data_IF_630278789039
#
_entry.id   IF_630278789039
#
_cell.length_a   1.000
_cell.length_b   1.000
_cell.length_c   1.000
_cell.angle_alpha   90.00
_cell.angle_beta   90.00
_cell.angle_gamma   90.00
#
_symmetry.space_group_name_H-M   'P 1'
#
loop_
_entity.id
_entity.type
_entity.pdbx_description
1 polymer ?
#
# COMPACT_ATOMS: atom_id res chain seq x y z
N UNK A 1 35.25 -24.05 -25.16
CA UNK A 1 35.03 -24.13 -26.58
C UNK A 1 33.82 -23.56 -26.92
N UNK A 2 33.90 -22.38 -27.04
CA UNK A 2 32.43 -21.85 -26.92
C UNK A 2 32.40 -22.03 -28.67
N UNK A 3 31.08 -22.33 -29.27
CA UNK A 3 31.27 -22.75 -30.71
C UNK A 3 31.12 -21.65 -31.64
N UNK A 4 31.40 -21.35 -33.04
CA UNK A 4 31.59 -20.28 -33.76
C UNK A 4 30.49 -20.28 -33.98
N UNK A 5 29.64 -19.48 -34.04
CA UNK A 5 28.98 -18.88 -35.01
C UNK A 5 29.41 -18.33 -36.16
N UNK A 6 28.55 -18.23 -36.98
CA UNK A 6 29.53 -18.13 -38.63
C UNK A 6 29.93 -16.99 -39.01
N UNK A 7 31.00 -16.75 -39.73
CA UNK A 7 31.55 -15.46 -40.11
C UNK A 7 31.11 -15.38 -41.70
N UNK A 8 30.23 -14.48 -41.82
CA UNK A 8 29.65 -14.30 -43.08
C UNK A 8 27.88 -13.90 -42.94
N UNK A 9 27.38 -12.81 -42.80
CA UNK A 9 26.44 -11.90 -42.35
C UNK A 9 26.68 -10.27 -42.10
N UNK A 10 27.48 -9.76 -42.78
CA UNK A 10 27.80 -8.19 -42.98
C UNK A 10 26.34 -7.42 -43.80
N UNK A 11 25.01 -8.21 -43.50
CA UNK A 11 23.83 -7.50 -43.76
C UNK A 11 23.22 -6.57 -42.33
N UNK A 12 23.30 -4.87 -42.84
CA UNK A 12 22.30 -4.21 -42.45
C UNK A 12 21.23 -4.63 -41.54
N UNK A 13 21.78 -5.38 -40.47
CA UNK A 13 20.05 -6.16 -39.49
C UNK A 13 19.88 -5.32 -38.89
N UNK A 14 18.72 -4.39 -39.18
CA UNK A 14 17.77 -2.99 -38.40
C UNK A 14 17.43 -3.99 -37.77
N UNK A 15 17.33 -3.41 -35.90
CA UNK A 15 16.93 -4.11 -34.84
C UNK A 15 15.50 -3.96 -34.75
N UNK A 16 14.20 -5.09 -34.61
CA UNK A 16 12.82 -5.52 -35.00
C UNK A 16 12.56 -3.79 -34.10
N UNK A 17 11.56 -3.15 -34.98
CA UNK A 17 10.99 -2.41 -33.69
C UNK A 17 10.47 -2.80 -32.62
N UNK A 18 10.05 -1.70 -31.56
CA UNK A 18 10.13 -2.33 -30.08
C UNK A 18 8.57 -2.42 -30.54
N UNK A 19 8.20 -3.59 -29.12
CA UNK A 19 6.45 -3.86 -29.37
C UNK A 19 5.56 -2.33 -28.91
N UNK A 20 4.69 -2.76 -29.52
CA UNK A 20 3.34 -1.82 -29.34
C UNK A 20 3.06 -1.08 -27.95
N UNK A 21 3.12 -2.06 -26.66
CA UNK A 21 3.90 -1.58 -25.71
C UNK A 21 4.49 -0.90 -25.01
N UNK A 22 5.85 -1.20 -25.94
CA UNK A 22 6.77 -0.17 -25.65
C UNK A 22 6.46 1.14 -26.06
N UNK A 23 6.06 1.25 -27.27
CA UNK A 23 5.32 2.48 -27.71
C UNK A 23 4.81 3.40 -26.97
N UNK A 24 3.90 2.15 -26.41
CA UNK A 24 2.61 2.77 -25.47
C UNK A 24 3.30 3.84 -24.51
N UNK A 25 3.94 2.97 -23.32
CA UNK A 25 4.25 3.64 -22.08
C UNK A 25 5.72 4.68 -22.23
N UNK A 26 6.19 4.86 -23.26
CA UNK A 26 7.23 5.64 -23.55
C UNK A 26 6.25 6.91 -23.86
N UNK A 27 4.93 6.97 -24.80
CA UNK A 27 3.90 7.99 -24.82
C UNK A 27 3.31 7.99 -23.45
N UNK A 28 2.83 8.02 -22.99
CA UNK A 28 2.16 7.74 -21.24
C UNK A 28 2.77 8.58 -20.36
N UNK A 29 4.48 7.89 -20.48
CA UNK A 29 5.39 8.03 -19.45
C UNK A 29 6.21 9.86 -19.88
N UNK A 30 5.75 10.57 -20.62
CA UNK A 30 5.95 11.97 -20.65
C UNK A 30 5.68 12.44 -20.09
N UNK A 31 6.00 13.81 -18.96
CA UNK A 31 5.79 14.53 -18.11
C UNK A 31 4.64 15.47 -18.25
N UNK A 32 4.16 15.66 -19.52
CA UNK A 32 2.88 16.43 -19.95
C UNK A 32 1.84 15.44 -19.56
N UNK A 33 2.17 14.02 -19.20
CA UNK A 33 0.62 13.17 -18.77
C UNK A 33 0.65 12.89 -17.30
N UNK A 34 1.69 13.14 -16.98
CA UNK A 34 1.51 12.87 -15.40
C UNK A 34 0.73 13.26 -14.25
N UNK A 35 0.69 14.49 -14.25
CA UNK A 35 -0.65 15.54 -13.64
C UNK A 35 -2.04 14.45 -14.30
N UNK A 36 -2.57 14.74 -15.59
CA UNK A 36 -3.55 14.34 -15.24
C UNK A 36 -3.53 12.67 -15.27
N UNK A 37 -2.53 11.83 -15.00
CA UNK A 37 -2.89 10.74 -14.94
C UNK A 37 -2.74 10.76 -13.34
N UNK A 38 -2.02 11.01 -12.78
CA UNK A 38 -1.95 10.94 -11.28
C UNK A 38 -4.05 11.88 -10.45
N UNK A 39 -4.41 12.92 -11.29
CA UNK A 39 -5.67 13.21 -11.11
C UNK A 39 -6.89 12.33 -11.18
N UNK A 40 -6.43 11.27 -12.48
CA UNK A 40 -7.11 10.49 -12.79
C UNK A 40 -6.98 9.54 -12.16
N UNK A 41 -6.05 8.87 -10.78
CA UNK A 41 -5.99 7.36 -10.20
C UNK A 41 -6.52 8.39 -8.76
N UNK A 42 -6.31 9.72 -8.79
CA UNK A 42 -7.11 10.60 -7.29
C UNK A 42 -8.72 9.87 -7.24
N UNK A 43 -9.23 10.47 -8.52
CA UNK A 43 -10.58 10.38 -9.26
C UNK A 43 -11.21 8.79 -8.98
N UNK A 44 -10.57 7.95 -9.49
CA UNK A 44 -10.70 6.93 -9.06
C UNK A 44 -10.21 6.18 -7.37
N UNK A 45 -9.39 6.23 -7.04
CA UNK A 45 -9.29 5.53 -5.93
C UNK A 45 -10.42 6.55 -5.33
N UNK A 46 -10.45 7.48 -5.79
CA UNK A 46 -11.85 8.13 -4.23
C UNK A 46 -12.82 7.30 -4.79
N UNK A 47 -13.73 7.44 -5.92
CA UNK A 47 -14.50 6.67 -6.03
C UNK A 47 -14.83 5.18 -5.70
N UNK A 48 -13.81 4.57 -6.02
CA UNK A 48 -13.48 3.28 -5.57
C UNK A 48 -13.44 3.05 -3.81
N UNK A 49 -12.96 4.10 -3.20
CA UNK A 49 -13.27 4.04 -1.84
C UNK A 49 -14.59 4.44 -1.35
N UNK A 50 -15.00 5.08 -1.92
CA UNK A 50 -16.55 5.63 -2.03
C UNK A 50 -17.43 3.96 -1.99
N UNK A 51 -17.34 3.46 -2.95
CA UNK A 51 -17.86 2.05 -3.46
C UNK A 51 -17.76 1.31 -2.55
N UNK A 52 -16.68 0.83 -2.10
CA UNK A 52 -16.55 0.10 -0.94
C UNK A 52 -17.08 0.18 0.67
N UNK A 53 -16.99 1.88 0.76
CA UNK A 53 -17.94 1.84 2.14
C UNK A 53 -19.12 1.83 1.61
N UNK A 54 -19.55 2.22 0.95
CA UNK A 54 -20.97 1.57 0.73
C UNK A 54 -21.31 0.65 0.56
N UNK A 55 -21.13 -0.73 0.08
CA UNK A 55 -21.20 -1.93 -0.62
C UNK A 55 -20.82 -2.79 0.77
N UNK A 56 -19.30 -2.59 1.00
CA UNK A 56 -18.92 -3.41 2.60
C UNK A 56 -19.50 -2.87 3.78
N UNK A 57 -19.78 -3.70 4.42
CA UNK A 57 -20.39 -3.28 5.84
C UNK A 57 -19.30 -3.28 6.43
N UNK A 58 -19.70 -2.12 7.60
CA UNK A 58 -18.49 -1.75 8.31
C UNK A 58 -18.44 -3.14 9.18
N UNK A 59 -16.84 -3.42 9.55
CA UNK A 59 -16.41 -4.37 10.46
C UNK A 59 -15.57 -3.82 11.10
N UNK A 60 -16.67 -3.94 12.64
CA UNK A 60 -15.11 -3.30 13.49
C UNK A 60 -13.81 -4.25 14.01
N UNK A 61 -13.12 -4.00 13.35
CA UNK A 61 -12.08 -4.41 13.55
C UNK A 61 -10.61 -3.81 14.84
N UNK A 62 -11.41 -4.49 16.19
CA UNK A 62 -10.91 -5.03 17.45
C UNK A 62 -10.69 -3.49 17.87
N UNK A 63 -11.58 -2.47 17.54
CA UNK A 63 -11.36 -1.35 18.30
C UNK A 63 -12.23 -1.01 19.46
N UNK A 64 -13.14 -1.24 19.83
CA UNK A 64 -13.53 -2.13 21.66
C UNK A 64 -12.29 -2.45 22.43
N UNK A 65 -11.47 -3.23 21.90
CA UNK A 65 -10.38 -3.83 22.33
C UNK A 65 -9.26 -3.05 22.90
N UNK A 66 -8.39 -2.34 21.71
CA UNK A 66 -8.13 -1.03 21.52
C UNK A 66 -8.11 -0.34 22.60
N UNK A 67 -9.38 0.12 22.58
CA UNK A 67 -9.57 1.32 23.57
C UNK A 67 -9.78 0.83 25.07
N UNK A 68 -9.90 -0.27 25.36
CA UNK A 68 -9.96 -1.10 26.89
C UNK A 68 -8.16 -0.93 27.09
N UNK A 69 -7.48 -1.46 26.47
CA UNK A 69 -6.37 -1.43 26.55
C UNK A 69 -5.78 0.12 26.87
N UNK A 70 -5.97 0.98 25.93
CA UNK A 70 -5.70 2.45 26.67
C UNK A 70 -6.05 2.71 27.90
N UNK A 71 -7.21 2.24 27.89
CA UNK A 71 -8.38 3.06 29.11
C UNK A 71 -6.74 2.13 30.04
N UNK A 72 -7.05 1.11 30.56
CA UNK A 72 -6.24 0.35 31.06
C UNK A 72 -5.14 0.81 32.28
N UNK A 73 -4.19 1.23 30.66
CA UNK A 73 -3.30 2.12 30.66
C UNK A 73 -3.19 3.79 31.48
N UNK A 74 -4.49 4.66 30.94
CA UNK A 74 -4.34 5.56 31.44
C UNK A 74 -5.35 6.41 32.40
N UNK A 75 -6.45 5.07 32.47
CA UNK A 75 -7.50 5.54 33.65
C UNK A 75 -7.13 4.43 34.69
N UNK A 76 -6.89 3.57 34.58
CA UNK A 76 -6.37 2.06 35.41
C UNK A 76 -4.93 2.02 36.03
N UNK A 77 -4.07 2.78 35.33
CA UNK A 77 -2.86 2.74 35.73
C UNK A 77 -1.59 2.05 35.57
N UNK A 78 -2.52 0.61 35.04
CA UNK A 78 -1.82 -0.10 34.48
C UNK A 78 -0.26 0.05 33.70
N UNK A 79 0.77 0.33 34.10
CA UNK A 79 1.83 0.39 33.00
C UNK A 79 2.64 -0.97 33.10
N UNK A 80 2.35 -2.35 33.46
CA UNK A 80 2.60 -3.28 33.42
C UNK A 80 1.88 -4.35 32.25
N UNK A 81 3.15 -3.93 31.35
CA UNK A 81 2.59 -4.58 29.08
C UNK A 81 2.01 -5.90 29.38
N UNK A 82 2.60 -6.53 30.40
CA UNK A 82 2.09 -8.08 30.00
C UNK A 82 0.42 -8.29 30.33
N UNK A 83 -0.04 -7.43 31.56
CA UNK A 83 -0.86 -7.54 32.42
C UNK A 83 -2.13 -6.36 31.33
N UNK A 84 -1.87 -5.48 30.32
CA UNK A 84 -2.59 -4.86 29.74
C UNK A 84 -3.19 -5.84 28.39
N UNK A 85 -4.43 -5.38 28.45
CA UNK A 85 -5.37 -6.73 27.67
C UNK A 85 -6.61 -6.09 27.01
N UNK A 86 -7.08 -6.70 25.92
CA UNK A 86 -8.54 -5.96 25.92
C UNK A 86 -9.24 -7.49 25.45
N UNK A 87 -10.70 -7.17 25.01
CA UNK A 87 -11.92 -8.24 24.75
C UNK A 87 -11.09 -9.43 23.88
N UNK A 88 -10.31 -8.81 23.19
CA UNK A 88 -9.51 -9.70 22.12
C UNK A 88 -8.47 -10.23 22.65
N UNK A 89 -7.40 -10.02 23.40
CA UNK A 89 -6.30 -10.72 23.82
C UNK A 89 -5.60 -9.68 24.78
N UNK A 90 -4.42 -9.94 24.70
CA UNK A 90 -3.19 -9.30 25.57
C UNK A 90 -2.78 -8.13 24.61
N UNK A 91 -2.25 -7.09 24.77
CA UNK A 91 -1.77 -6.28 24.17
C UNK A 91 -0.53 -6.49 23.55
N UNK A 92 -0.66 -6.36 22.01
CA UNK A 92 0.92 -6.38 21.11
C UNK A 92 1.86 -5.73 20.54
N UNK A 93 0.84 -4.58 20.38
CA UNK A 93 0.99 -3.17 19.40
C UNK A 93 2.47 -2.59 20.57
N UNK A 94 3.24 -1.74 20.42
CA UNK A 94 4.69 -1.14 21.38
C UNK A 94 3.44 -0.10 21.84
N UNK A 95 4.38 0.69 22.69
CA UNK A 95 3.16 1.50 23.49
C UNK A 95 3.08 2.77 23.33
N UNK A 96 3.96 3.02 21.51
CA UNK A 96 3.30 4.05 20.73
C UNK A 96 2.10 4.59 21.03
N UNK A 97 0.88 3.29 21.10
CA UNK A 97 -0.04 3.32 20.32
C UNK A 97 -1.15 4.07 21.21
N UNK A 98 -1.11 3.44 22.95
CA UNK A 98 -1.37 4.04 24.02
C UNK A 98 -1.23 5.38 23.87
N UNK A 99 -0.05 5.88 23.91
CA UNK A 99 0.41 7.54 23.71
C UNK A 99 -0.82 8.31 22.54
N UNK A 100 -0.40 7.77 21.47
CA UNK A 100 -1.71 8.45 20.58
C UNK A 100 -2.91 8.52 20.70
N UNK A 101 -4.16 7.08 21.22
CA UNK A 101 -4.84 7.20 21.20
C UNK A 101 -5.49 8.04 22.91
N UNK A 102 -4.51 7.92 23.54
CA UNK A 102 -4.52 8.82 24.66
C UNK A 102 -4.68 10.39 24.24
N UNK A 103 -4.70 10.66 23.63
CA UNK A 103 -4.84 12.24 23.03
C UNK A 103 -6.08 12.64 22.21
N UNK A 104 -6.30 11.48 21.64
CA UNK A 104 -8.32 11.31 20.84
C UNK A 104 -9.12 11.88 22.10
#
# INVERSE_FOLDING_TARGET
>A
IPQSWPPGAGGNRKAPPPPPWIRLHRRLSRPSCDVPFVLLLLLFECALSVLVVRTIPYTEIDWGAYMQEVEGWLIDGQYDYAELRGDTGPLVYPAGFLYLYAIL
#
